data_IF_347711290758
#
_entry.id   IF_347711290758
#
_cell.length_a   1.000
_cell.length_b   1.000
_cell.length_c   1.000
_cell.angle_alpha   90.00
_cell.angle_beta   90.00
_cell.angle_gamma   90.00
#
_symmetry.space_group_name_H-M   'P 1'
#
loop_
_entity.id
_entity.type
_entity.pdbx_description
1 polymer ?
#
# COMPACT_ATOMS: atom_id res chain seq x y z
N UNK A 1 11.70 -19.51 22.69
CA UNK A 1 11.94 -19.35 21.12
C UNK A 1 11.99 -17.71 20.78
N UNK A 2 13.37 -17.22 20.42
CA UNK A 2 13.34 -16.14 20.03
C UNK A 2 12.24 -16.18 19.31
N UNK A 3 11.17 -15.12 18.59
CA UNK A 3 10.81 -14.62 17.50
C UNK A 3 11.90 -14.24 16.57
N UNK A 4 11.53 -14.77 15.25
CA UNK A 4 12.72 -14.52 14.22
C UNK A 4 12.05 -13.10 13.91
N UNK A 5 12.86 -12.21 13.27
CA UNK A 5 11.97 -11.25 12.70
C UNK A 5 12.72 -11.41 11.03
N UNK A 6 11.66 -10.99 10.39
CA UNK A 6 12.31 -10.20 8.96
C UNK A 6 11.75 -8.92 8.34
N UNK A 7 12.80 -8.65 7.65
CA UNK A 7 12.53 -7.75 6.96
C UNK A 7 11.93 -7.18 5.74
N UNK A 8 10.96 -6.50 5.82
CA UNK A 8 9.80 -6.69 4.07
C UNK A 8 9.65 -5.51 3.79
N UNK A 9 9.85 -5.52 2.18
CA UNK A 9 9.41 -4.13 1.81
C UNK A 9 7.87 -4.47 1.16
N UNK A 10 7.08 -3.22 1.80
CA UNK A 10 5.78 -3.30 0.91
C UNK A 10 5.42 -2.04 0.37
N UNK A 11 5.34 -2.68 -1.26
CA UNK A 11 4.78 -1.84 -2.28
C UNK A 11 2.75 -0.96 -1.81
N UNK A 12 2.72 -0.20 -1.64
CA UNK A 12 1.41 0.72 -1.35
C UNK A 12 1.11 0.98 -2.52
N UNK A 13 0.00 0.57 -3.81
CA UNK A 13 -0.37 0.87 -4.89
C UNK A 13 -2.03 1.75 -4.14
N UNK A 14 -2.05 3.14 -5.36
CA UNK A 14 -3.65 3.50 -4.71
C UNK A 14 -3.70 4.10 -6.38
N UNK A 15 -4.96 4.89 -6.21
CA UNK A 15 -5.58 5.64 -7.53
C UNK A 15 -6.53 6.61 -6.57
N UNK A 16 -6.03 7.92 -6.82
CA UNK A 16 -6.27 9.27 -6.81
C UNK A 16 -6.41 10.80 -7.92
N UNK A 17 -7.39 11.41 -7.03
CA UNK A 17 -7.26 12.35 -8.60
C UNK A 17 -5.79 13.22 -8.19
N UNK A 18 -5.11 14.03 -8.77
CA UNK A 18 -3.48 14.98 -8.35
C UNK A 18 -4.01 15.91 -7.60
N UNK A 19 -5.18 16.75 -7.19
CA UNK A 19 -5.27 17.27 -6.61
C UNK A 19 -5.27 16.68 -5.07
N UNK A 20 -5.58 15.81 -5.07
CA UNK A 20 -6.11 15.08 -3.70
C UNK A 20 -4.92 14.55 -3.12
N UNK A 21 -3.75 14.24 -3.89
CA UNK A 21 -2.22 13.62 -3.92
C UNK A 21 -1.67 13.90 -2.24
N UNK A 22 -1.71 15.54 -1.84
CA UNK A 22 -1.34 15.96 -0.60
C UNK A 22 -1.91 14.95 0.39
N UNK A 23 -3.47 14.88 0.33
CA UNK A 23 -3.89 14.33 1.16
C UNK A 23 -3.99 12.74 1.59
N UNK A 24 -3.89 12.15 0.37
CA UNK A 24 -3.51 10.53 0.15
C UNK A 24 -1.85 10.45 1.03
N UNK A 25 -1.03 11.28 0.83
CA UNK A 25 0.35 11.72 1.09
C UNK A 25 0.11 11.60 2.65
N UNK A 26 -0.79 12.28 3.23
CA UNK A 26 -0.84 13.01 4.97
C UNK A 26 -1.43 11.60 5.30
N UNK A 27 -2.90 10.50 4.76
CA UNK A 27 -2.79 9.39 5.21
C UNK A 27 -1.66 7.75 5.48
N UNK A 28 -0.89 8.10 4.13
CA UNK A 28 0.03 7.21 4.32
C UNK A 28 1.02 7.47 5.58
N UNK A 29 1.32 8.53 5.95
CA UNK A 29 1.88 9.07 7.00
C UNK A 29 1.68 8.28 8.23
N UNK A 30 -0.10 9.57 8.61
CA UNK A 30 -0.55 8.25 9.72
C UNK A 30 -0.66 6.79 9.66
N UNK A 31 -1.13 6.11 8.78
CA UNK A 31 -1.22 4.65 8.41
C UNK A 31 0.52 4.26 9.23
N UNK A 32 1.43 4.62 8.60
CA UNK A 32 3.39 4.50 8.81
C UNK A 32 3.38 4.79 10.25
N UNK A 33 3.22 5.93 11.04
CA UNK A 33 2.94 6.30 12.20
C UNK A 33 2.71 5.41 13.66
N UNK A 34 0.91 4.71 13.23
CA UNK A 34 0.38 3.70 13.82
C UNK A 34 1.53 2.52 13.73
N UNK A 35 1.95 2.34 12.68
CA UNK A 35 3.02 0.96 12.50
C UNK A 35 4.47 1.18 12.90
N UNK A 36 5.01 2.31 13.58
CA UNK A 36 5.93 2.31 14.47
C UNK A 36 5.49 2.12 15.63
N UNK A 37 4.50 2.28 16.19
CA UNK A 37 4.16 1.64 17.45
C UNK A 37 4.44 0.41 17.89
N UNK A 38 4.32 -0.59 16.96
CA UNK A 38 4.80 -1.79 16.96
C UNK A 38 5.74 -2.55 16.12
N UNK A 39 6.18 -2.14 15.21
CA UNK A 39 7.35 -2.87 14.25
C UNK A 39 8.40 -1.30 14.42
N UNK A 40 9.31 -2.40 13.77
CA UNK A 40 10.73 -0.97 13.42
C UNK A 40 10.73 -0.87 11.84
N UNK A 41 10.32 0.34 11.89
CA UNK A 41 10.41 0.85 10.11
C UNK A 41 11.58 1.39 9.66
N UNK A 42 12.11 1.40 8.89
CA UNK A 42 13.45 1.53 8.59
C UNK A 42 13.20 2.34 7.19
N UNK A 43 12.06 2.33 6.51
CA UNK A 43 12.04 3.22 5.63
C UNK A 43 10.56 3.77 5.19
N UNK A 44 10.86 4.45 4.81
CA UNK A 44 8.57 4.94 4.31
C UNK A 44 9.13 6.45 3.35
N UNK A 45 8.56 5.88 2.19
CA UNK A 45 8.36 7.22 1.21
C UNK A 45 7.74 7.95 1.65
N UNK A 46 8.07 9.43 1.48
CA UNK A 46 7.28 10.96 1.81
C UNK A 46 6.67 10.56 -0.05
N UNK A 47 7.71 10.26 -0.71
CA UNK A 47 7.01 11.00 -2.10
C UNK A 47 6.61 9.58 -3.20
N UNK A 48 5.32 9.85 -3.03
CA UNK A 48 4.80 9.14 -3.95
C UNK A 48 5.14 9.31 -5.42
N UNK A 49 5.51 8.18 -6.48
CA UNK A 49 5.73 7.47 -7.87
C UNK A 49 4.14 7.96 -8.25
N UNK A 50 4.61 8.27 -9.58
CA UNK A 50 3.05 8.55 -10.14
C UNK A 50 3.49 6.98 -11.37
N UNK A 51 3.23 6.30 -11.21
CA UNK A 51 2.61 5.17 -12.57
C UNK A 51 1.95 5.16 -13.41
N UNK A 52 1.06 6.23 -13.31
CA UNK A 52 0.21 6.44 -14.45
C UNK A 52 -1.34 5.71 -15.05
N UNK A 53 -1.88 5.63 -16.16
CA UNK A 53 -2.92 4.76 -16.66
C UNK A 53 -2.57 3.47 -16.77
N UNK A 54 -0.86 3.36 -17.35
CA UNK A 54 -1.02 1.86 -17.80
C UNK A 54 -0.84 1.06 -16.49
N UNK A 55 -1.06 0.87 -15.69
CA UNK A 55 -0.86 -0.03 -14.45
C UNK A 55 -2.24 -0.62 -14.34
N UNK A 56 -2.15 -2.17 -14.58
CA UNK A 56 -3.28 -3.35 -14.57
C UNK A 56 -4.00 -2.58 -13.37
N UNK A 57 -3.83 -2.34 -12.29
CA UNK A 57 -4.97 -1.62 -11.36
C UNK A 57 -5.49 -1.04 -11.39
N UNK A 58 -5.18 0.21 -12.37
CA UNK A 58 -5.72 1.60 -12.45
C UNK A 58 -7.45 1.96 -12.61
N UNK A 59 -7.88 0.63 -13.66
CA UNK A 59 -9.78 1.00 -13.97
C UNK A 59 -10.00 -0.19 -12.72
N UNK A 60 -9.63 -0.81 -12.09
CA UNK A 60 -9.72 -1.70 -10.50
C UNK A 60 -9.92 -0.71 -9.74
N UNK A 61 -9.31 -0.11 -9.07
CA UNK A 61 -9.24 1.02 -8.13
C UNK A 61 -10.58 2.32 -8.86
N UNK A 62 -10.17 2.94 -9.58
CA UNK A 62 -11.05 3.91 -9.94
C UNK A 62 -12.56 3.40 -9.97
N UNK A 63 -12.98 1.92 -10.47
CA UNK A 63 -13.99 1.57 -10.01
C UNK A 63 -14.61 1.48 -8.64
N UNK A 64 -14.11 1.86 -7.68
CA UNK A 64 -13.97 2.09 -6.44
C UNK A 64 -15.08 3.12 -6.11
N UNK A 65 -13.91 4.21 -6.61
CA UNK A 65 -14.20 5.33 -6.52
C UNK A 65 -15.50 6.31 -7.37
N UNK A 66 -15.57 5.67 -8.69
CA UNK A 66 -16.71 5.98 -9.88
C UNK A 66 -17.05 4.71 -9.95
N UNK A 67 -18.48 4.36 -9.21
CA UNK A 67 -19.43 3.33 -9.82
C UNK A 67 -19.26 3.08 -11.50
N UNK A 68 -19.42 1.76 -12.09
CA UNK A 68 -19.39 1.50 -13.12
C UNK A 68 -21.04 2.23 -13.95
N UNK A 69 -21.95 1.93 -12.76
CA UNK A 69 -23.18 2.59 -13.11
C UNK A 69 -23.60 4.22 -13.14
N UNK A 70 -22.45 4.80 -12.60
CA UNK A 70 -22.10 6.23 -12.59
C UNK A 70 -21.86 6.94 -14.10
N UNK A 71 -20.85 6.07 -14.50
CA UNK A 71 -19.89 6.34 -15.66
C UNK A 71 -18.74 7.06 -15.36
N UNK A 72 -17.91 7.53 -16.28
CA UNK A 72 -17.08 8.54 -16.51
C UNK A 72 -16.16 8.73 -17.46
N UNK A 73 -15.99 9.95 -17.57
CA UNK A 73 -15.67 10.65 -19.49
C UNK A 73 -14.21 10.59 -19.08
N UNK A 74 -13.80 10.68 -20.30
CA UNK A 74 -12.27 10.04 -20.29
C UNK A 74 -11.69 11.51 -20.12
N UNK A 75 -12.02 12.39 -20.32
CA UNK A 75 -11.77 13.91 -19.87
C UNK A 75 -11.76 13.86 -17.89
N UNK A 76 -12.49 13.14 -17.22
CA UNK A 76 -12.44 12.62 -15.83
C UNK A 76 -11.43 11.85 -15.54
N UNK A 77 -11.30 10.98 -16.23
CA UNK A 77 -10.39 9.74 -15.97
C UNK A 77 -9.17 10.17 -16.01
N UNK A 78 -8.68 11.20 -17.14
CA UNK A 78 -7.17 11.63 -17.08
C UNK A 78 -7.26 12.93 -15.81
N UNK A 79 -8.05 13.00 -14.51
CA UNK A 79 -7.27 13.67 -13.47
C UNK A 79 -6.79 12.70 -12.44
N UNK A 80 -6.89 11.39 -12.83
CA UNK A 80 -6.71 10.10 -11.84
C UNK A 80 -5.14 9.74 -12.42
N UNK A 81 -4.58 8.97 -11.40
CA UNK A 81 -3.42 8.13 -11.94
C UNK A 81 -3.30 6.84 -10.46
N UNK A 82 -2.28 6.21 -10.87
CA UNK A 82 -1.63 5.32 -9.83
C UNK A 82 -0.72 5.96 -9.74
N UNK A 83 -0.40 5.57 -8.38
CA UNK A 83 0.80 5.85 -6.91
C UNK A 83 1.33 5.23 -6.49
N UNK A 84 2.27 4.96 -6.06
CA UNK A 84 2.70 4.09 -5.26
C UNK A 84 3.97 4.68 -4.00
N UNK A 85 3.66 4.36 -2.72
CA UNK A 85 4.58 4.20 -2.02
C UNK A 85 5.29 2.81 -1.68
N UNK A 86 7.02 3.19 -0.57
CA UNK A 86 7.03 2.32 -0.79
C UNK A 86 7.71 2.34 0.90
N UNK A 87 7.65 1.36 1.89
CA UNK A 87 7.50 0.52 3.28
C UNK A 87 8.21 -0.21 3.82
N UNK A 88 9.80 0.10 4.24
CA UNK A 88 10.47 -0.98 4.68
C UNK A 88 10.26 -0.80 6.38
N UNK A 89 10.09 -2.28 6.84
CA UNK A 89 9.56 -2.93 7.84
C UNK A 89 9.84 -4.34 8.73
N UNK A 90 10.81 -4.09 10.00
CA UNK A 90 10.46 -5.29 10.53
C UNK A 90 9.27 -5.88 10.91
N UNK A 91 8.92 -7.29 10.86
CA UNK A 91 7.94 -8.26 10.86
C UNK A 91 8.72 -9.29 11.36
N UNK A 92 7.86 -9.76 12.36
CA UNK A 92 8.04 -11.08 13.19
C UNK A 92 7.10 -11.72 12.75
N UNK A 93 8.29 -12.77 13.07
CA UNK A 93 8.17 -14.41 11.93
C UNK A 93 7.31 -15.36 13.24
N UNK A 94 5.64 -16.10 12.46
CA UNK A 94 5.51 -16.53 13.57
C UNK A 94 5.35 -18.04 12.74
N UNK A 95 5.87 -19.01 13.13
CA UNK A 95 6.28 -20.20 12.74
C UNK A 95 4.75 -21.28 12.83
N UNK A 96 3.61 -21.16 13.19
CA UNK A 96 2.65 -21.57 12.96
C UNK A 96 1.49 -21.01 12.31
N UNK A 97 1.29 -21.43 10.91
CA UNK A 97 -0.06 -21.29 10.21
C UNK A 97 -0.25 -19.86 9.43
N UNK A 98 0.55 -18.76 10.08
CA UNK A 98 0.04 -17.50 9.29
C UNK A 98 0.92 -16.38 9.00
N UNK A 99 1.61 -15.96 7.73
CA UNK A 99 1.40 -14.65 7.53
C UNK A 99 1.43 -14.07 7.65
N UNK A 100 0.33 -13.97 9.04
CA UNK A 100 -0.82 -13.20 9.54
C UNK A 100 -0.30 -11.87 9.93
N UNK A 101 1.33 -11.83 10.53
CA UNK A 101 1.53 -10.16 10.88
C UNK A 101 2.02 -9.95 9.58
N UNK A 102 2.54 -10.34 8.63
CA UNK A 102 2.80 -9.75 7.20
C UNK A 102 1.53 -9.38 6.91
N UNK A 103 0.44 -9.94 6.98
CA UNK A 103 -1.05 -9.55 6.39
C UNK A 103 -1.40 -7.83 7.21
N UNK A 104 -1.06 -8.57 8.44
CA UNK A 104 -1.74 -7.15 9.14
C UNK A 104 -1.11 -5.48 9.27
N UNK A 105 0.58 -6.17 8.99
CA UNK A 105 1.39 -4.93 8.55
C UNK A 105 0.53 -4.38 7.23
N UNK A 106 0.35 -5.42 6.14
CA UNK A 106 0.07 -4.96 4.86
C UNK A 106 -1.35 -4.10 4.41
N UNK A 107 -2.54 -4.03 5.76
CA UNK A 107 -4.06 -3.99 5.97
C UNK A 107 -3.73 -2.53 6.77
N UNK A 108 -2.64 -2.90 7.51
CA UNK A 108 -2.11 -1.25 8.35
C UNK A 108 -1.64 -0.16 7.49
N UNK A 109 -1.08 -0.68 6.54
CA UNK A 109 -0.44 0.13 5.45
C UNK A 109 -1.31 0.42 3.73
N UNK A 110 -2.37 0.27 3.92
CA UNK A 110 -3.78 0.75 3.01
C UNK A 110 -3.83 2.00 3.73
N UNK A 111 -4.53 2.76 2.50
CA UNK A 111 -4.78 4.35 2.95
C UNK A 111 -6.25 4.58 2.85
N UNK A 112 -7.19 3.65 2.48
CA UNK A 112 -8.34 3.92 2.38
C UNK A 112 -8.91 3.08 3.77
N UNK A 113 -9.00 3.56 4.77
CA UNK A 113 -9.14 3.15 6.18
C UNK A 113 -10.86 3.77 6.20
N UNK A 114 -11.67 4.60 5.89
CA UNK A 114 -12.71 4.98 5.64
C UNK A 114 -13.73 3.80 5.00
N UNK A 115 -14.59 3.88 5.99
CA UNK A 115 -15.74 2.34 5.32
C UNK A 115 -16.62 3.68 4.72
N UNK A 116 -16.88 2.73 3.22
CA UNK A 116 -18.26 3.61 2.39
C UNK A 116 -18.05 3.24 1.11
N UNK A 117 -18.95 3.79 0.13
CA UNK A 117 -18.61 3.56 -1.19
C UNK A 117 -19.21 4.83 -1.90
N UNK A 118 -18.74 5.76 -2.33
CA UNK A 118 -17.34 5.55 -2.95
C UNK A 118 -15.78 5.47 -2.25
N UNK A 119 -15.05 4.42 -2.37
CA UNK A 119 -13.96 4.51 -1.88
C UNK A 119 -13.34 5.89 -2.21
N UNK A 120 -12.72 6.65 -1.28
CA UNK A 120 -11.53 7.41 -1.16
C UNK A 120 -10.03 7.43 -1.48
N UNK A 121 -10.02 6.95 -1.49
CA UNK A 121 -8.04 6.43 -1.57
C UNK A 121 -7.78 4.57 -1.56
N UNK A 122 -8.86 4.44 -2.70
CA UNK A 122 -8.49 2.70 -3.05
C UNK A 122 -6.86 2.36 -3.21
N UNK A 123 -6.78 1.58 -2.51
CA UNK A 123 -5.11 1.10 -2.54
C UNK A 123 -4.92 -0.83 -2.44
N UNK A 124 -4.22 -1.22 -2.70
CA UNK A 124 -3.70 -2.32 -2.22
C UNK A 124 -2.17 -2.42 -2.24
N UNK A 125 -2.28 -3.18 -0.92
CA UNK A 125 -0.47 -3.05 -0.51
C UNK A 125 0.36 -4.91 -0.63
N UNK A 126 1.34 -4.68 -1.16
CA UNK A 126 2.26 -6.49 -1.54
C UNK A 126 3.70 -6.24 -0.40
N UNK A 127 3.61 -7.30 -0.42
CA UNK A 127 4.99 -6.97 0.32
C UNK A 127 5.90 -8.15 -0.31
N UNK A 128 7.16 -7.89 -0.13
CA UNK A 128 8.19 -8.43 -0.78
C UNK A 128 9.21 -9.00 0.42
N UNK A 129 9.81 -9.92 0.69
CA UNK A 129 10.45 -10.35 1.88
C UNK A 129 12.33 -9.89 1.21
N UNK A 130 12.59 -9.09 1.93
CA UNK A 130 14.43 -8.81 1.58
C UNK A 130 14.83 -9.04 2.93
N UNK A 131 16.21 -8.82 2.33
CA UNK A 131 17.81 -9.13 3.33
C UNK A 131 17.71 -7.62 4.10
N UNK A 132 18.46 -7.64 5.17
CA UNK A 132 18.86 -6.33 6.02
C UNK A 132 19.58 -5.01 4.69
N UNK A 133 20.24 -5.96 4.28
CA UNK A 133 21.07 -5.18 2.68
C UNK A 133 20.57 -5.05 1.46
N UNK A 134 18.75 -5.15 1.54
CA UNK A 134 18.25 -4.79 0.65
C UNK A 134 17.78 -5.59 -0.46
N UNK A 135 18.30 -6.86 -0.68
CA UNK A 135 18.41 -7.94 -1.51
C UNK A 135 17.53 -8.31 -1.17
N UNK A 136 16.74 -8.84 -2.34
CA UNK A 136 15.12 -9.87 -2.46
C UNK A 136 15.58 -11.10 -2.02
N UNK A 137 15.19 -11.59 -1.32
CA UNK A 137 15.52 -13.48 -0.86
C UNK A 137 14.26 -14.22 -1.12
N UNK A 138 14.61 -15.19 -1.68
CA UNK A 138 13.75 -16.11 -1.96
C UNK A 138 12.89 -16.80 -0.72
N UNK A 139 11.91 -17.18 -1.30
CA UNK A 139 11.02 -17.85 -0.06
C UNK A 139 9.80 -16.88 0.63
N UNK A 140 9.33 -16.26 0.26
CA UNK A 140 7.64 -15.21 0.23
C UNK A 140 7.41 -14.25 -0.86
N UNK A 141 6.83 -14.17 -1.54
CA UNK A 141 6.53 -13.21 -2.50
C UNK A 141 4.96 -13.49 -1.79
N UNK A 142 4.43 -12.92 -1.22
CA UNK A 142 2.86 -12.46 -1.06
C UNK A 142 2.51 -11.09 -1.89
N UNK A 143 1.54 -12.02 -3.04
CA UNK A 143 0.58 -11.37 -3.91
C UNK A 143 -0.83 -10.92 -3.77
#
# INVERSE_FOLDING_TARGET
MMNEIHTWCFFTKFVCRYDQLDEAKARHQRCVDVLREKNTVHFSSEQAYQAGHSEPTFKLLLSEIVPPSEGITPEEEEEYSVFFFVTVVDVPYASDEDDDEVRIVSAKLEIDFEEGVPAKFPSRTRGIRVSQTGHEIEGCIYQ
#
